data_IF_189496075694
#
_entry.id   IF_189496075694
#
_cell.length_a   1.000
_cell.length_b   1.000
_cell.length_c   1.000
_cell.angle_alpha   90.00
_cell.angle_beta   90.00
_cell.angle_gamma   90.00
#
_symmetry.space_group_name_H-M   'P 1'
#
loop_
_entity.id
_entity.type
_entity.pdbx_description
1 polymer ?
#
# COMPACT_ATOMS: atom_id res chain seq x y z
N UNK A 1 -11.00 18.67 7.97
CA UNK A 1 -11.04 17.29 8.33
C UNK A 1 -10.32 16.31 7.85
N UNK A 2 -9.45 16.17 9.03
CA UNK A 2 -8.64 15.13 9.02
C UNK A 2 -8.47 14.17 8.12
N UNK A 3 -6.82 14.20 7.02
CA UNK A 3 -7.24 12.92 6.44
C UNK A 3 -6.91 11.76 6.79
N UNK A 4 -7.48 10.59 6.11
CA UNK A 4 -7.37 9.25 6.12
C UNK A 4 -5.83 9.07 6.70
N UNK A 5 -5.34 8.37 7.72
CA UNK A 5 -4.43 8.15 7.76
C UNK A 5 -3.84 6.67 6.29
N UNK A 6 -4.55 5.89 6.41
CA UNK A 6 -4.46 5.25 5.26
C UNK A 6 -4.75 5.94 3.75
N UNK A 7 -3.76 5.38 3.10
CA UNK A 7 -3.17 6.74 1.91
C UNK A 7 -3.58 5.26 0.26
N UNK A 8 -3.72 4.31 0.63
CA UNK A 8 -3.69 3.40 -0.75
C UNK A 8 -3.80 2.06 0.44
N UNK A 9 -4.35 0.93 -0.70
CA UNK A 9 -4.95 -0.13 -0.08
C UNK A 9 -4.45 -0.63 -1.33
N UNK A 10 -3.49 -1.76 -1.76
CA UNK A 10 -2.86 -2.72 -2.99
C UNK A 10 -2.93 -4.16 -3.00
N UNK A 11 -3.23 -4.49 -3.88
CA UNK A 11 -4.35 -6.14 -3.91
C UNK A 11 -3.04 -6.56 -5.40
N UNK A 12 -2.03 -7.36 -4.72
CA UNK A 12 -1.82 -8.06 -5.78
C UNK A 12 -2.39 -9.16 -6.40
N UNK A 13 -2.25 -9.16 -7.96
CA UNK A 13 -2.77 -9.78 -8.90
C UNK A 13 -2.08 -10.67 -9.74
N UNK A 14 -2.43 -12.11 -9.82
CA UNK A 14 -1.63 -12.85 -10.61
C UNK A 14 -2.26 -12.88 -12.20
N UNK A 15 -3.66 -11.84 -12.58
CA UNK A 15 -4.24 -11.73 -13.67
C UNK A 15 -4.88 -10.34 -13.81
N UNK A 16 -3.78 -9.27 -13.72
CA UNK A 16 -4.10 -7.64 -13.55
C UNK A 16 -5.43 -7.57 -14.28
N UNK A 17 -5.38 -7.76 -15.45
CA UNK A 17 -6.86 -7.55 -16.25
C UNK A 17 -8.24 -8.07 -15.48
N UNK A 18 -8.11 -9.32 -15.12
CA UNK A 18 -9.61 -9.66 -14.30
C UNK A 18 -9.48 -9.03 -13.03
N UNK A 19 -8.29 -8.73 -12.64
CA UNK A 19 -8.60 -7.93 -11.31
C UNK A 19 -9.30 -6.51 -11.05
N UNK A 20 -8.35 -5.60 -12.59
CA UNK A 20 -8.94 -4.74 -12.82
C UNK A 20 -10.52 -4.64 -12.73
N UNK A 21 -11.06 -5.46 -13.79
CA UNK A 21 -12.64 -5.54 -13.81
C UNK A 21 -13.62 -6.09 -13.20
N UNK A 22 -12.48 -6.78 -11.80
CA UNK A 22 -13.49 -6.89 -10.59
C UNK A 22 -13.70 -5.69 -10.09
N UNK A 23 -12.23 -5.34 -9.55
CA UNK A 23 -12.29 -3.70 -8.85
C UNK A 23 -12.99 -2.76 -9.14
N UNK A 24 -12.91 -2.41 -10.63
CA UNK A 24 -13.67 -1.28 -11.43
C UNK A 24 -15.45 -1.40 -11.20
N UNK A 25 -15.11 -2.97 -11.27
CA UNK A 25 -17.18 -3.33 -11.07
C UNK A 25 -17.45 -3.23 -10.04
N UNK A 26 -17.14 -3.73 -9.13
CA UNK A 26 -17.75 -3.51 -7.54
C UNK A 26 -17.63 -2.58 -7.05
N UNK A 27 -16.36 -1.33 -7.33
CA UNK A 27 -16.56 -0.18 -6.92
C UNK A 27 -16.83 0.78 -7.70
N UNK A 28 -17.77 0.51 -8.76
CA UNK A 28 -17.69 1.60 -9.93
C UNK A 28 -16.89 2.93 -10.05
N UNK A 29 -15.23 2.16 -10.24
CA UNK A 29 -14.59 3.38 -10.39
C UNK A 29 -13.56 3.25 -11.42
N UNK A 30 -12.34 4.27 -11.84
CA UNK A 30 -11.82 3.91 -13.22
C UNK A 30 -10.17 3.55 -12.25
N UNK A 31 -9.20 2.85 -13.02
CA UNK A 31 -8.44 2.95 -12.69
C UNK A 31 -6.68 3.29 -13.65
N UNK A 32 -6.46 4.06 -13.09
CA UNK A 32 -5.18 4.37 -14.53
C UNK A 32 -3.55 4.01 -13.89
N UNK A 33 -3.15 3.99 -15.17
CA UNK A 33 -1.61 3.32 -15.35
C UNK A 33 -0.72 4.47 -13.94
N UNK A 34 -0.34 4.16 -13.02
CA UNK A 34 0.89 4.58 -12.37
C UNK A 34 1.80 5.30 -12.97
N UNK A 35 1.95 6.13 -12.50
CA UNK A 35 3.44 7.76 -13.51
C UNK A 35 4.59 6.65 -12.74
N UNK A 36 6.10 7.70 -13.79
CA UNK A 36 6.91 7.20 -13.57
C UNK A 36 7.45 7.57 -11.93
N UNK A 37 7.74 6.90 -11.06
CA UNK A 37 8.27 6.80 -9.98
C UNK A 37 7.09 6.39 -8.24
N UNK A 38 5.87 5.94 -9.51
CA UNK A 38 4.87 5.46 -8.47
C UNK A 38 4.61 3.99 -8.45
N UNK A 39 5.92 3.09 -8.94
CA UNK A 39 5.65 1.57 -9.52
C UNK A 39 4.98 1.15 -10.45
N UNK A 40 4.97 0.18 -10.88
CA UNK A 40 4.02 -0.86 -12.01
C UNK A 40 3.13 -0.75 -11.33
N UNK A 41 1.97 -1.33 -12.05
CA UNK A 41 0.33 -0.94 -11.58
C UNK A 41 -0.64 -0.45 -12.64
N UNK A 42 -1.86 0.07 -11.49
CA UNK A 42 -2.81 1.00 -11.67
C UNK A 42 -3.23 1.29 -10.84
N UNK A 43 -4.03 2.59 -10.09
CA UNK A 43 -4.32 3.37 -9.03
C UNK A 43 -5.51 4.13 -9.41
N UNK A 44 -6.45 3.83 -8.73
CA UNK A 44 -7.75 5.22 -8.94
C UNK A 44 -7.05 6.16 -8.53
N UNK A 45 -7.52 7.29 -8.90
CA UNK A 45 -7.12 8.89 -8.81
C UNK A 45 -8.16 9.44 -7.76
N UNK A 46 -8.21 9.55 -6.18
CA UNK A 46 -8.90 10.03 -5.61
C UNK A 46 -8.72 10.93 -4.29
N UNK A 47 -9.32 11.72 -3.92
CA UNK A 47 -9.15 12.59 -2.68
C UNK A 47 -9.43 11.90 -1.27
N UNK A 48 -9.39 10.37 -1.51
CA UNK A 48 -9.75 9.71 -0.16
C UNK A 48 -8.56 8.50 -0.32
N UNK A 49 -8.76 7.53 0.35
CA UNK A 49 -7.42 6.34 0.03
C UNK A 49 -7.62 5.80 -1.09
N UNK A 50 -6.40 5.52 -2.02
CA UNK A 50 -6.54 4.55 -2.89
C UNK A 50 -6.57 3.23 -3.20
N UNK A 51 -7.39 3.08 -4.28
CA UNK A 51 -6.99 1.38 -4.58
C UNK A 51 -5.92 1.05 -5.75
N UNK A 52 -5.15 0.06 -5.40
CA UNK A 52 -4.21 -0.11 -6.38
C UNK A 52 -4.03 -1.63 -6.67
N UNK A 53 -4.14 -2.03 -7.61
CA UNK A 53 -3.45 -3.35 -8.65
C UNK A 53 -2.17 -3.18 -9.47
N UNK A 54 -1.41 -4.34 -8.89
CA UNK A 54 -0.30 -4.65 -9.43
C UNK A 54 -0.07 -6.13 -10.05
N UNK A 55 1.14 -6.60 -10.42
CA UNK A 55 1.37 -8.12 -10.99
C UNK A 55 2.02 -8.49 -9.37
N UNK A 56 1.11 -9.75 -9.26
CA UNK A 56 1.70 -10.56 -8.25
C UNK A 56 3.81 -10.62 -8.30
N UNK A 57 4.94 -10.21 -7.41
CA UNK A 57 5.53 -10.30 -7.28
C UNK A 57 5.85 -11.45 -6.33
N UNK A 58 7.39 -11.53 -6.18
CA UNK A 58 7.59 -12.44 -4.27
C UNK A 58 8.00 -11.42 -3.81
N UNK A 59 7.79 -10.42 -3.58
CA UNK A 59 8.28 -9.34 -2.28
C UNK A 59 7.19 -9.58 -1.36
N UNK A 60 7.29 -8.81 -0.12
CA UNK A 60 7.00 -9.20 1.21
C UNK A 60 5.04 -8.46 0.91
N UNK A 61 4.90 -7.60 -0.09
CA UNK A 61 3.69 -7.01 -0.02
C UNK A 61 2.74 -7.44 -0.92
N UNK A 62 3.46 -8.98 -1.43
CA UNK A 62 2.62 -8.93 -2.92
C UNK A 62 1.98 -10.28 -2.49
N UNK A 63 1.72 -10.50 -1.29
CA UNK A 63 0.99 -12.05 -0.95
C UNK A 63 -0.17 -11.73 -0.54
N UNK A 64 -1.10 -10.71 0.12
CA UNK A 64 -2.09 -10.24 0.39
C UNK A 64 -2.47 -8.95 0.13
N UNK A 65 -3.72 -8.40 0.30
CA UNK A 65 -3.99 -6.53 0.28
C UNK A 65 -2.94 -6.03 1.43
N UNK A 66 -2.43 -4.86 0.83
CA UNK A 66 -1.49 -4.11 1.50
C UNK A 66 -1.98 -2.85 1.84
N UNK A 67 -2.53 -2.40 3.14
CA UNK A 67 -2.86 -0.73 3.30
C UNK A 67 -1.62 -0.03 3.53
N UNK A 68 -1.35 0.70 3.05
CA UNK A 68 -0.05 1.96 3.18
C UNK A 68 -0.85 3.33 3.89
N UNK A 69 -0.07 3.25 5.20
CA UNK A 69 -0.39 4.67 5.91
C UNK A 69 0.82 5.35 5.62
N UNK A 70 0.60 6.58 5.62
CA UNK A 70 1.22 7.84 5.40
C UNK A 70 1.75 8.45 7.26
N UNK A 71 2.90 8.09 7.15
CA UNK A 71 3.49 9.00 7.88
C UNK A 71 4.67 10.05 7.95
N UNK A 72 4.86 11.03 8.59
CA UNK A 72 5.69 12.11 8.30
C UNK A 72 7.11 11.73 8.98
N UNK A 73 7.83 10.65 9.31
CA UNK A 73 8.48 10.13 9.72
C UNK A 73 8.74 8.63 9.84
N UNK A 74 9.33 8.52 8.60
CA UNK A 74 9.23 6.56 8.16
C UNK A 74 9.96 6.20 9.08
N UNK A 75 11.55 6.42 9.76
CA UNK A 75 12.60 6.14 10.60
C UNK A 75 11.67 5.94 11.55
N UNK A 76 11.49 7.18 12.17
CA UNK A 76 11.13 7.27 13.59
C UNK A 76 10.07 5.94 13.93
N UNK A 77 9.17 5.59 12.66
CA UNK A 77 7.83 4.85 12.56
C UNK A 77 8.22 3.41 12.70
N UNK A 78 9.37 2.89 12.10
CA UNK A 78 10.12 1.63 12.28
C UNK A 78 10.92 1.62 13.35
N UNK A 79 11.80 2.47 14.04
CA UNK A 79 11.51 2.04 15.75
C UNK A 79 10.40 1.47 16.67
N UNK A 80 9.68 2.33 16.40
CA UNK A 80 7.98 2.35 17.20
C UNK A 80 7.30 1.39 16.83
N UNK A 81 7.30 0.69 15.54
CA UNK A 81 6.92 -0.75 15.29
C UNK A 81 7.95 -1.89 16.05
N UNK A 82 8.67 -1.88 15.96
CA UNK A 82 9.56 -2.94 16.72
C UNK A 82 9.43 -2.84 18.52
N UNK A 83 9.43 -1.59 18.75
CA UNK A 83 9.11 -1.05 20.27
C UNK A 83 7.67 -1.79 20.78
N UNK A 84 6.80 -1.93 19.77
CA UNK A 84 5.63 -2.56 19.96
C UNK A 84 5.01 -3.40 19.57
N UNK A 85 5.98 -4.38 19.58
CA UNK A 85 5.79 -5.87 19.23
C UNK A 85 5.68 -6.17 17.46
N UNK A 86 5.54 -5.26 17.30
CA UNK A 86 5.45 -5.58 15.66
C UNK A 86 6.71 -5.52 15.12
N UNK A 87 6.89 -6.13 13.59
CA UNK A 87 8.12 -6.50 13.02
C UNK A 87 8.05 -6.02 11.74
N UNK A 88 8.96 -5.17 11.40
CA UNK A 88 9.69 -5.04 10.04
C UNK A 88 10.01 -5.85 8.92
N UNK A 89 9.34 -6.33 7.69
CA UNK A 89 9.80 -6.81 7.08
C UNK A 89 10.73 -6.73 5.76
N UNK A 90 10.80 -5.12 5.42
CA UNK A 90 11.20 -4.62 4.59
C UNK A 90 11.41 -3.11 5.31
N UNK A 91 12.34 -2.91 5.51
CA UNK A 91 12.60 -1.30 5.69
C UNK A 91 12.98 -0.37 4.44
N UNK A 92 12.69 1.09 4.59
CA UNK A 92 12.72 1.77 3.37
C UNK A 92 12.85 2.97 3.83
N UNK A 93 13.27 3.72 2.93
CA UNK A 93 12.95 5.29 3.27
C UNK A 93 11.82 6.18 2.92
N UNK A 94 11.22 5.83 2.11
CA UNK A 94 9.95 5.81 1.42
C UNK A 94 8.70 4.98 1.38
N UNK A 95 9.07 3.74 1.38
CA UNK A 95 8.42 2.52 1.63
C UNK A 95 8.85 1.69 2.45
N UNK A 96 8.12 0.89 3.56
CA UNK A 96 8.57 -0.03 4.21
C UNK A 96 7.38 -0.58 3.90
N UNK A 97 7.63 -2.11 4.87
CA UNK A 97 6.51 -3.27 4.74
C UNK A 97 7.00 -3.96 6.38
N UNK A 98 5.86 -3.90 7.30
CA UNK A 98 5.41 -4.21 8.23
C UNK A 98 4.53 -5.10 8.31
N UNK A 99 4.48 -5.70 9.78
CA UNK A 99 3.35 -6.67 10.48
C UNK A 99 3.38 -6.09 12.08
N UNK A 100 1.98 -5.89 12.16
CA UNK A 100 1.68 -5.36 13.82
C UNK A 100 1.86 -6.88 14.74
N UNK A 101 1.22 -6.55 15.58
CA UNK A 101 1.71 -7.34 17.11
C UNK A 101 0.92 -8.96 16.90
N UNK A 102 -0.22 -8.46 15.50
CA UNK A 102 -0.72 -10.01 15.49
C UNK A 102 -0.54 -10.36 14.09
N UNK A 103 0.63 -10.00 13.38
CA UNK A 103 0.81 -10.18 12.17
C UNK A 103 0.12 -9.82 10.87
N UNK A 104 -0.35 -8.77 11.45
CA UNK A 104 -1.63 -8.39 10.12
C UNK A 104 -0.17 -7.48 8.98
N UNK A 105 -0.07 -7.68 8.16
CA UNK A 105 0.85 -7.39 6.80
C UNK A 105 0.39 -5.42 6.26
N UNK A 106 1.10 -4.70 6.84
CA UNK A 106 1.01 -3.12 6.37
C UNK A 106 2.11 -2.92 6.05
N UNK A 107 1.99 -1.37 5.18
CA UNK A 107 3.14 -0.38 4.18
C UNK A 107 2.76 0.81 5.30
N UNK A 108 4.24 1.41 5.45
CA UNK A 108 4.26 3.03 5.76
C UNK A 108 4.83 3.57 4.47
N UNK A 109 4.09 4.58 4.08
CA UNK A 109 4.29 5.48 3.26
C UNK A 109 4.87 7.01 3.49
N UNK A 110 5.80 7.07 3.34
CA UNK A 110 6.36 9.11 3.26
C UNK A 110 5.66 9.72 2.72
N UNK A 111 5.17 10.69 3.70
CA UNK A 111 4.00 11.79 3.14
C UNK A 111 4.72 12.43 2.03
N UNK A 112 4.15 12.78 0.57
CA UNK A 112 4.80 13.42 -0.73
C UNK A 112 4.78 14.79 -0.09
N UNK A 113 6.08 15.42 -0.43
CA UNK A 113 6.33 16.49 -0.08
C UNK A 113 5.33 18.00 -0.97
#
# INVERSE_FOLDING_TARGET
MDRSSVSLVEFPADDPERALRFWQGVLNVEFEARKDGEGEGWETRSDAAEIGVHKRGTGPGDTFSLPYLIVDDVAGTLLRVIELDGTVVHPGDRFAICKDSEGSPFGLMAKPQ
#
